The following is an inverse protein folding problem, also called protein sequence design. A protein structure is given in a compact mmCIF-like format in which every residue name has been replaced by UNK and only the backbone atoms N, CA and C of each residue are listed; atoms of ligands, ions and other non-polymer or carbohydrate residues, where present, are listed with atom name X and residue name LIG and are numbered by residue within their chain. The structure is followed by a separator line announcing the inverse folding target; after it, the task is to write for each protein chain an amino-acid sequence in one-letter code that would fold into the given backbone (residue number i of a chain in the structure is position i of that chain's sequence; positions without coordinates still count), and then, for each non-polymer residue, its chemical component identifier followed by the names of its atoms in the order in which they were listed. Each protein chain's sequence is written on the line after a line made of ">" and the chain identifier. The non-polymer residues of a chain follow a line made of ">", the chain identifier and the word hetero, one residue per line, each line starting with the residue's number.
data_IF_493993258890
#
_entry.id   IF_493993258890
#
_cell.length_a   1.000
_cell.length_b   1.000
_cell.length_c   1.000
_cell.angle_alpha   90.00
_cell.angle_beta   90.00
_cell.angle_gamma   90.00
#
_symmetry.space_group_name_H-M   'P 1'
#
loop_
_entity.id
_entity.type
_entity.pdbx_description
1 polymer ?
#
# COMPACT_ATOMS: atom_id res chain seq x y z
N UNK A 1 -46.65 11.09 -45.78
CA UNK A 1 -46.71 9.87 -45.06
C UNK A 1 -45.08 8.99 -45.52
N UNK A 2 -43.88 8.64 -45.05
CA UNK A 2 -42.57 7.89 -45.33
C UNK A 2 -41.58 8.48 -45.47
N UNK A 3 -41.22 8.76 -44.38
CA UNK A 3 -39.26 8.63 -44.50
C UNK A 3 -38.92 7.33 -44.01
N UNK A 4 -38.10 7.08 -45.45
CA UNK A 4 -37.52 5.85 -45.37
C UNK A 4 -36.18 5.53 -44.30
N UNK A 5 -36.50 4.96 -43.61
CA UNK A 5 -35.53 4.60 -42.43
C UNK A 5 -33.98 4.35 -43.26
N UNK A 6 -33.27 5.20 -42.70
CA UNK A 6 -31.92 5.13 -43.48
C UNK A 6 -31.40 4.00 -42.03
N UNK A 7 -30.32 2.62 -43.12
CA UNK A 7 -30.31 1.67 -42.40
C UNK A 7 -28.67 2.00 -41.72
N UNK A 8 -28.33 2.07 -40.85
CA UNK A 8 -27.21 2.28 -39.99
C UNK A 8 -26.50 1.46 -40.24
N UNK A 9 -25.20 1.70 -40.85
CA UNK A 9 -24.28 0.99 -41.54
C UNK A 9 -23.74 -0.08 -40.32
N UNK A 10 -23.33 -1.01 -41.19
CA UNK A 10 -22.60 -2.25 -39.70
C UNK A 10 -21.40 -1.80 -39.30
N UNK A 11 -21.91 -1.91 -37.68
CA UNK A 11 -20.64 -1.50 -36.88
C UNK A 11 -19.56 -2.11 -37.24
N UNK A 12 -18.16 -1.74 -37.67
CA UNK A 12 -17.14 -2.82 -37.26
C UNK A 12 -16.87 -3.53 -36.80
N UNK A 13 -16.54 -5.02 -36.72
CA UNK A 13 -16.64 -5.83 -35.97
C UNK A 13 -15.65 -5.62 -34.89
N UNK A 14 -16.28 -5.53 -33.84
CA UNK A 14 -15.72 -5.29 -32.28
C UNK A 14 -14.53 -6.52 -32.29
N UNK A 15 -13.24 -6.48 -32.72
CA UNK A 15 -12.11 -6.79 -32.65
C UNK A 15 -12.41 -7.53 -30.93
N UNK A 16 -11.85 -8.91 -30.36
CA UNK A 16 -12.03 -9.53 -29.48
C UNK A 16 -10.40 -9.21 -28.74
N UNK A 17 -10.21 -9.02 -27.73
CA UNK A 17 -8.63 -8.99 -27.09
C UNK A 17 -8.74 -10.29 -26.74
N UNK A 18 -7.41 -10.57 -27.74
CA UNK A 18 -6.31 -11.34 -27.93
C UNK A 18 -5.66 -11.75 -26.55
N UNK A 19 -4.94 -12.63 -26.15
CA UNK A 19 -3.76 -13.10 -24.86
C UNK A 19 -2.56 -11.80 -25.23
N UNK A 20 -2.34 -11.47 -26.27
CA UNK A 20 -1.43 -11.03 -26.46
C UNK A 20 -1.60 -9.00 -26.03
N UNK A 21 -2.74 -9.00 -26.91
CA UNK A 21 -3.27 -7.90 -26.57
C UNK A 21 -3.50 -7.79 -24.90
N UNK A 22 -3.69 -8.54 -24.11
CA UNK A 22 -3.85 -8.56 -22.73
C UNK A 22 -2.45 -8.31 -22.01
N UNK A 23 -1.44 -9.01 -22.68
CA UNK A 23 0.08 -8.65 -22.49
C UNK A 23 0.76 -7.22 -22.69
N UNK A 24 0.06 -7.12 -23.77
CA UNK A 24 0.62 -5.85 -24.73
C UNK A 24 0.33 -4.70 -23.94
N UNK A 25 -1.18 -4.46 -23.31
CA UNK A 25 -2.02 -3.34 -21.93
C UNK A 25 -1.30 -3.90 -20.81
N UNK A 26 -1.36 -4.66 -20.39
CA UNK A 26 -0.37 -4.78 -19.05
C UNK A 26 1.12 -3.99 -19.08
N UNK A 27 1.73 -4.38 -20.07
CA UNK A 27 3.11 -3.70 -20.24
C UNK A 27 3.05 -2.11 -20.37
N UNK A 28 2.04 -1.51 -21.39
CA UNK A 28 1.72 -0.59 -21.42
C UNK A 28 1.33 0.48 -20.14
N UNK A 29 0.44 -0.33 -19.11
CA UNK A 29 -0.02 0.16 -18.37
C UNK A 29 1.31 0.03 -16.71
N UNK A 30 2.41 -0.62 -17.22
CA UNK A 30 3.41 -0.76 -15.98
C UNK A 30 4.13 -0.08 -16.46
N UNK A 31 4.57 0.44 -17.89
CA UNK A 31 5.73 1.20 -18.17
C UNK A 31 5.61 2.66 -18.51
N UNK A 32 4.30 2.73 -18.95
CA UNK A 32 3.91 4.41 -19.10
C UNK A 32 3.13 4.93 -18.38
N UNK A 33 3.14 6.27 -17.81
CA UNK A 33 2.64 7.20 -16.59
C UNK A 33 1.46 8.32 -17.90
N UNK A 34 0.88 7.46 -18.68
CA UNK A 34 -0.14 7.92 -19.51
C UNK A 34 -1.08 7.13 -20.50
N UNK A 35 -1.80 7.35 -21.23
CA UNK A 35 -3.16 6.44 -21.56
C UNK A 35 -2.47 4.81 -22.22
N UNK A 36 -3.10 3.99 -21.60
CA UNK A 36 -2.70 2.77 -22.10
C UNK A 36 -3.24 2.57 -23.17
N UNK A 37 -1.73 2.59 -24.36
CA UNK A 37 -2.04 1.86 -25.54
C UNK A 37 -1.84 0.56 -25.57
N UNK A 38 -2.63 -0.23 -26.27
CA UNK A 38 -3.40 -1.96 -26.88
C UNK A 38 -3.01 -1.67 -28.81
N UNK A 39 -2.01 -2.76 -28.90
CA UNK A 39 -1.82 -2.40 -30.44
C UNK A 39 -2.71 -2.60 -31.90
N UNK A 40 -4.14 -2.04 -31.40
CA UNK A 40 -5.33 -2.48 -32.20
C UNK A 40 -6.35 -1.45 -31.53
N UNK A 41 -7.28 -1.06 -32.84
CA UNK A 41 -8.53 0.20 -32.33
C UNK A 41 -9.39 0.06 -31.52
N UNK A 42 -9.04 -0.45 -30.22
CA UNK A 42 -9.80 -0.98 -29.43
C UNK A 42 -10.42 0.96 -28.46
N UNK A 43 -11.84 1.36 -27.95
CA UNK A 43 -12.31 2.46 -27.84
C UNK A 43 -11.72 2.41 -26.46
N UNK A 44 -11.70 3.32 -25.77
CA UNK A 44 -11.27 4.12 -24.73
C UNK A 44 -11.76 2.94 -23.46
N UNK A 45 -13.41 3.07 -23.68
CA UNK A 45 -14.35 2.15 -22.82
C UNK A 45 -13.89 0.73 -22.82
N UNK A 46 -13.74 -0.29 -24.04
CA UNK A 46 -13.50 -1.19 -24.05
C UNK A 46 -12.05 -1.29 -23.34
N UNK A 47 -11.10 -0.52 -23.59
CA UNK A 47 -9.81 -0.65 -23.18
C UNK A 47 -9.79 -0.87 -21.29
N UNK A 48 -10.84 0.87 -20.40
CA UNK A 48 -10.93 0.46 -19.79
C UNK A 48 -11.60 -1.09 -18.71
N UNK A 49 -12.98 -0.69 -19.23
CA UNK A 49 -13.54 -2.26 -19.17
C UNK A 49 -12.50 -3.70 -19.22
N UNK A 50 -11.96 -3.74 -19.73
CA UNK A 50 -10.79 -4.74 -20.00
C UNK A 50 -9.81 -4.56 -18.63
N UNK A 51 -8.97 -3.07 -18.55
CA UNK A 51 -8.46 -3.20 -16.82
C UNK A 51 -9.05 -3.33 -15.85
N UNK A 52 -10.33 -3.27 -15.85
CA UNK A 52 -11.35 -3.47 -14.66
C UNK A 52 -11.44 -5.02 -14.39
N UNK A 53 -11.87 -5.77 -15.44
CA UNK A 53 -11.39 -7.21 -15.95
C UNK A 53 -10.14 -7.73 -15.13
N UNK A 54 -9.32 -7.36 -15.62
CA UNK A 54 -8.06 -7.97 -15.40
C UNK A 54 -7.51 -7.53 -13.78
N UNK A 55 -7.59 -6.46 -13.75
CA UNK A 55 -7.59 -5.85 -12.19
C UNK A 55 -8.23 -7.02 -11.07
N UNK A 56 -9.73 -7.38 -11.27
CA UNK A 56 -10.46 -8.35 -10.87
C UNK A 56 -10.22 -9.60 -10.47
N UNK A 57 -9.35 -10.31 -11.99
CA UNK A 57 -8.94 -11.26 -12.12
C UNK A 57 -7.41 -11.83 -11.10
N UNK A 58 -6.32 -10.34 -11.39
CA UNK A 58 -5.58 -10.55 -10.54
C UNK A 58 -5.85 -10.57 -8.58
N UNK A 59 -6.85 -10.01 -8.21
CA UNK A 59 -7.24 -9.79 -6.90
C UNK A 59 -7.46 -11.32 -6.38
N UNK A 60 -8.62 -12.22 -7.52
CA UNK A 60 -8.86 -13.22 -7.05
C UNK A 60 -7.81 -13.93 -7.21
N UNK A 61 -7.13 -13.99 -8.57
CA UNK A 61 -5.50 -14.85 -8.62
C UNK A 61 -4.70 -14.71 -7.28
N UNK A 62 -4.53 -13.63 -6.52
CA UNK A 62 -3.76 -13.12 -5.15
C UNK A 62 -4.49 -13.82 -4.23
N UNK A 63 -5.39 -13.58 -4.01
CA UNK A 63 -6.39 -14.70 -2.41
C UNK A 63 -6.36 -16.14 -3.61
N UNK A 64 -6.51 -16.49 -4.28
CA UNK A 64 -5.89 -17.94 -4.53
C UNK A 64 -5.37 -18.83 -5.91
N UNK A 65 -4.02 -19.18 -5.99
CA UNK A 65 -3.19 -19.17 -6.73
C UNK A 65 -3.56 -19.97 -7.60
N UNK A 66 -4.68 -20.92 -7.07
CA UNK A 66 -5.36 -21.87 -8.00
C UNK A 66 -5.78 -21.84 -9.48
N UNK A 67 -6.68 -20.39 -9.65
CA UNK A 67 -7.17 -19.97 -10.65
C UNK A 67 -5.98 -19.73 -12.19
N UNK A 68 -4.55 -19.79 -11.50
CA UNK A 68 -3.72 -19.83 -12.78
C UNK A 68 -3.04 -21.22 -13.40
N UNK A 69 -3.86 -21.37 -14.71
CA UNK A 69 -3.97 -22.45 -15.15
C UNK A 69 -3.07 -22.55 -16.18
N UNK A 70 -2.28 -21.66 -17.20
CA UNK A 70 -2.28 -21.29 -18.48
C UNK A 70 -0.58 -20.71 -18.22
N UNK A 71 0.66 -20.74 -19.03
CA UNK A 71 1.28 -20.09 -19.01
C UNK A 71 1.19 -18.62 -19.20
N UNK A 72 0.34 -18.23 -20.14
CA UNK A 72 -0.47 -16.87 -20.44
C UNK A 72 -1.13 -16.38 -18.78
N UNK A 73 -2.03 -17.49 -18.17
CA UNK A 73 -2.39 -16.51 -16.81
C UNK A 73 -1.31 -16.22 -15.96
N UNK A 74 0.48 -17.19 -15.84
CA UNK A 74 1.16 -16.56 -15.39
C UNK A 74 1.93 -15.78 -15.81
N UNK A 75 2.30 -14.92 -16.82
CA UNK A 75 2.54 -14.24 -17.53
C UNK A 75 1.51 -12.77 -16.97
N UNK A 76 0.68 -13.00 -17.23
CA UNK A 76 -0.56 -12.09 -16.85
C UNK A 76 -0.54 -11.31 -15.44
N UNK A 77 -0.30 -12.52 -14.76
CA UNK A 77 -0.58 -12.11 -13.20
C UNK A 77 0.91 -11.79 -12.65
N UNK A 78 1.95 -12.24 -13.36
CA UNK A 78 3.37 -11.44 -12.69
C UNK A 78 3.29 -9.63 -12.77
N UNK A 79 2.52 -9.38 -14.44
CA UNK A 79 2.75 -8.05 -14.83
C UNK A 79 1.61 -7.45 -14.09
N UNK A 80 0.63 -7.93 -13.53
CA UNK A 80 -0.77 -7.16 -12.76
C UNK A 80 -0.13 -7.28 -11.51
N UNK A 81 0.73 -8.40 -10.51
CA UNK A 81 0.88 -8.22 -9.44
C UNK A 81 2.18 -6.77 -9.53
N UNK A 82 2.85 -6.46 -10.27
CA UNK A 82 3.56 -5.53 -10.43
C UNK A 82 3.19 -4.26 -10.61
N UNK A 83 1.93 -4.32 -10.65
CA UNK A 83 0.90 -2.84 -11.18
C UNK A 83 0.33 -2.48 -9.64
N UNK A 84 -0.56 -3.95 -9.23
CA UNK A 84 -1.45 -3.86 -8.42
C UNK A 84 -1.37 -4.62 -7.02
N UNK A 85 0.06 -5.11 -6.99
CA UNK A 85 0.50 -6.09 -6.02
C UNK A 85 1.28 -5.42 -4.75
N UNK A 86 0.90 -5.79 -3.84
CA UNK A 86 1.85 -5.08 -2.52
C UNK A 86 3.61 -4.52 -3.23
N UNK A 87 4.10 -3.45 -3.06
CA UNK A 87 5.23 -2.93 -3.50
C UNK A 87 6.18 -3.49 -2.59
N UNK A 88 7.06 -4.81 -3.51
CA UNK A 88 8.10 -5.36 -2.31
C UNK A 88 8.79 -4.15 -2.16
N UNK A 89 9.22 -3.55 -0.84
CA UNK A 89 10.83 -3.10 -0.62
C UNK A 89 11.17 -3.77 -0.64
N UNK A 90 12.24 -3.85 -1.29
CA UNK A 90 13.50 -4.75 -1.81
C UNK A 90 14.41 -4.95 -0.22
N UNK A 91 13.97 -6.22 0.42
CA UNK A 91 14.60 -6.83 1.02
C UNK A 91 14.75 -8.35 0.24
N UNK A 92 15.49 -9.10 -0.66
CA UNK A 92 15.20 -9.97 -1.36
C UNK A 92 15.82 -11.13 0.13
N UNK A 93 15.48 -12.07 0.15
CA UNK A 93 16.19 -13.45 0.38
C UNK A 93 15.45 -14.63 -0.65
N UNK A 94 16.22 -15.73 -1.14
CA UNK A 94 16.15 -16.39 -2.19
C UNK A 94 15.49 -17.43 -1.58
N UNK A 95 14.28 -18.05 -2.01
CA UNK A 95 13.63 -19.21 -1.97
C UNK A 95 13.92 -20.85 -1.94
N UNK A 96 13.46 -21.66 -1.33
CA UNK A 96 12.52 -22.45 -1.91
C UNK A 96 11.88 -23.11 -1.20
N UNK A 97 10.43 -23.72 -2.12
CA UNK A 97 9.28 -24.70 -1.62
C UNK A 97 9.68 -25.90 -0.64
N UNK A 98 8.80 -25.65 0.90
CA UNK A 98 8.17 -26.71 1.23
C UNK A 98 6.79 -26.81 1.79
N UNK A 99 5.98 -27.86 1.18
CA UNK A 99 4.55 -27.81 1.59
C UNK A 99 4.58 -28.50 3.43
N UNK A 100 3.71 -27.79 3.92
CA UNK A 100 3.66 -28.00 5.21
C UNK A 100 2.51 -27.34 5.81
N UNK A 101 1.22 -27.37 5.57
CA UNK A 101 0.20 -27.74 6.53
C UNK A 101 0.03 -26.86 8.17
N UNK A 102 -0.62 -25.73 7.93
CA UNK A 102 -1.35 -25.25 8.94
C UNK A 102 -1.95 -24.29 8.95
N UNK A 103 -3.15 -24.95 9.32
CA UNK A 103 -4.95 -24.45 9.35
C UNK A 103 -4.05 -23.48 10.85
N UNK A 104 -4.73 -22.76 11.15
CA UNK A 104 -5.00 -21.97 12.32
C UNK A 104 -3.81 -21.70 13.31
N UNK A 105 -2.93 -20.80 13.12
CA UNK A 105 -2.62 -19.94 14.00
C UNK A 105 -2.75 -18.45 13.70
N UNK A 106 -3.64 -17.49 13.79
CA UNK A 106 -3.63 -16.13 13.46
C UNK A 106 -2.43 -15.77 14.70
N UNK A 107 -1.22 -15.55 14.31
CA UNK A 107 -0.29 -15.50 15.30
C UNK A 107 -0.07 -13.89 16.02
N UNK A 108 -1.06 -13.94 16.65
CA UNK A 108 -2.05 -12.39 17.26
C UNK A 108 -0.49 -11.57 17.33
N UNK A 109 -0.16 -10.77 16.88
CA UNK A 109 1.00 -10.21 17.23
C UNK A 109 0.99 -9.55 18.89
N UNK A 110 1.37 -9.88 20.10
CA UNK A 110 1.79 -9.28 21.31
C UNK A 110 2.07 -8.09 21.01
N UNK A 111 1.25 -6.87 21.31
CA UNK A 111 1.49 -6.02 21.34
C UNK A 111 1.57 -4.99 22.33
N UNK A 112 1.55 -5.87 23.21
CA UNK A 112 2.30 -5.15 24.79
C UNK A 112 3.59 -5.59 25.01
N UNK A 113 4.54 -6.12 23.92
CA UNK A 113 5.43 -6.20 23.60
C UNK A 113 6.35 -4.82 23.11
N UNK A 114 5.31 -3.89 22.30
CA UNK A 114 5.40 -2.63 21.54
C UNK A 114 5.06 -1.48 22.15
N UNK A 115 4.99 -0.93 23.17
CA UNK A 115 4.00 -0.02 24.15
C UNK A 115 4.34 1.46 23.43
N UNK A 116 5.83 1.73 23.06
CA UNK A 116 5.91 2.91 22.89
C UNK A 116 5.55 3.17 21.27
N UNK A 117 5.82 2.48 20.40
CA UNK A 117 4.57 2.04 19.09
C UNK A 117 3.86 2.05 19.19
N UNK A 118 2.75 1.71 20.09
CA UNK A 118 1.75 1.57 20.43
C UNK A 118 0.56 3.04 21.09
N UNK A 119 1.49 3.71 21.75
CA UNK A 119 1.49 4.87 22.18
C UNK A 119 1.50 6.02 21.13
N UNK A 120 2.26 6.31 19.92
CA UNK A 120 2.22 6.90 18.62
C UNK A 120 1.28 6.38 17.86
N UNK A 121 0.80 5.37 18.01
CA UNK A 121 -0.35 4.75 17.12
C UNK A 121 -1.71 5.03 17.72
N UNK A 122 -1.92 5.37 18.66
CA UNK A 122 -2.85 5.68 19.69
C UNK A 122 -3.15 7.58 19.75
N UNK A 123 -2.03 7.68 19.62
CA UNK A 123 -1.69 9.73 19.75
C UNK A 123 -2.11 10.10 17.95
N UNK A 124 -1.70 9.30 17.02
CA UNK A 124 -2.21 9.56 16.04
C UNK A 124 -3.75 9.28 14.97
N UNK A 125 -4.17 8.35 15.68
CA UNK A 125 -5.12 7.64 15.32
C UNK A 125 -6.16 7.29 15.99
N UNK A 126 -6.59 8.25 16.84
CA UNK A 126 -7.99 8.76 17.34
C UNK A 126 -9.24 7.93 17.04
N UNK A 127 -9.55 6.68 17.11
CA UNK A 127 -10.89 5.80 16.87
C UNK A 127 -11.00 4.99 15.33
N UNK A 128 -9.30 5.21 15.04
CA UNK A 128 -9.19 4.04 13.55
C UNK A 128 -7.92 3.05 13.86
N UNK A 129 -7.42 3.52 14.86
CA UNK A 129 -5.86 2.90 14.98
C UNK A 129 -6.32 0.94 15.14
N UNK A 130 -7.50 0.05 15.17
CA UNK A 130 -7.45 -1.26 14.64
C UNK A 130 -7.28 -1.35 13.21
N UNK A 131 -7.59 -0.67 12.05
CA UNK A 131 -6.92 -0.78 10.84
C UNK A 131 -5.88 -0.52 11.07
N UNK A 132 -5.29 0.06 11.55
CA UNK A 132 -3.60 0.40 11.92
C UNK A 132 -3.19 -0.26 12.47
N UNK A 133 -3.69 -1.40 13.73
CA UNK A 133 -3.13 -2.17 14.05
C UNK A 133 -2.92 -3.41 12.81
N UNK A 134 -3.59 -3.78 12.36
CA UNK A 134 -4.46 -4.85 11.22
C UNK A 134 -3.15 -4.94 10.00
N UNK A 135 -2.55 -3.40 9.84
CA UNK A 135 -1.84 -3.00 8.98
C UNK A 135 -0.26 -3.36 9.01
N UNK A 136 0.09 -3.00 10.98
CA UNK A 136 1.48 -3.50 11.27
C UNK A 136 1.29 -5.10 11.76
N UNK A 137 0.20 -5.74 11.72
CA UNK A 137 0.47 -7.02 12.59
C UNK A 137 0.91 -7.95 10.86
N UNK A 138 1.10 -7.24 9.80
CA UNK A 138 1.47 -7.84 8.66
C UNK A 138 2.90 -7.62 8.83
N UNK A 139 3.92 -7.20 9.20
CA UNK A 139 4.60 -6.51 9.55
C UNK A 139 5.34 -7.45 10.26
N UNK A 140 6.73 -8.14 9.92
CA UNK A 140 7.23 -9.09 10.85
C UNK A 140 7.28 -8.19 12.25
N UNK A 141 7.76 -9.40 12.81
CA UNK A 141 8.04 -9.14 14.39
C UNK A 141 9.39 -8.27 14.80
N UNK A 142 10.59 -8.52 13.51
CA UNK A 142 11.71 -7.52 13.39
C UNK A 142 11.16 -6.09 12.88
N UNK A 143 10.43 -6.23 12.36
CA UNK A 143 10.15 -4.53 11.71
C UNK A 143 9.72 -3.86 12.80
N UNK A 144 8.47 -4.48 13.91
CA UNK A 144 7.54 -4.22 14.82
C UNK A 144 8.66 -3.70 15.69
N UNK A 145 9.49 -4.49 15.73
CA UNK A 145 10.86 -4.13 17.14
C UNK A 145 11.25 -3.07 16.26
N UNK A 146 12.11 -2.90 15.32
CA UNK A 146 12.78 -1.80 14.93
C UNK A 146 11.96 -0.72 14.83
N UNK A 147 10.74 -0.32 15.07
CA UNK A 147 9.94 0.66 14.99
C UNK A 147 9.96 1.26 16.45
N UNK A 148 9.52 0.22 17.46
CA UNK A 148 9.54 0.37 18.87
C UNK A 148 11.13 1.16 19.45
N UNK A 149 11.72 0.73 18.76
CA UNK A 149 13.20 0.96 19.32
C UNK A 149 13.68 2.23 18.89
N UNK A 150 13.31 2.62 17.71
CA UNK A 150 13.17 4.07 17.34
C UNK A 150 11.76 5.57 18.43
N UNK A 151 11.13 4.24 18.10
CA UNK A 151 10.00 5.86 19.32
C UNK A 151 10.79 5.68 20.07
N UNK A 152 11.65 5.04 20.92
CA UNK A 152 12.19 4.69 22.29
C UNK A 152 12.64 5.93 22.57
N UNK A 153 13.94 5.79 21.40
CA UNK A 153 14.91 7.02 21.08
C UNK A 153 14.72 7.95 20.97
N UNK A 154 13.32 8.24 20.04
CA UNK A 154 12.99 9.60 20.16
C UNK A 154 12.40 10.05 21.11
N UNK A 155 11.68 9.50 21.83
CA UNK A 155 10.98 9.57 23.23
C UNK A 155 11.91 10.46 24.40
N UNK A 156 13.37 9.81 24.12
CA UNK A 156 14.31 9.95 25.08
C UNK A 156 14.65 11.50 24.13
N UNK A 157 15.03 11.97 23.11
CA UNK A 157 15.53 13.03 22.38
C UNK A 157 14.35 14.15 22.58
N UNK A 158 13.05 13.66 22.62
CA UNK A 158 12.30 14.68 22.95
C UNK A 158 12.17 15.03 24.85
N UNK A 159 12.48 14.18 25.43
CA UNK A 159 12.53 14.29 26.82
C UNK A 159 13.66 14.86 27.35
N UNK A 160 14.82 15.03 26.69
CA UNK A 160 16.26 15.82 26.97
C UNK A 160 15.93 17.52 26.21
N UNK A 161 15.11 17.65 24.98
CA UNK A 161 14.85 18.51 24.64
C UNK A 161 13.72 19.65 25.64
N UNK A 162 12.73 18.66 26.30
CA UNK A 162 11.75 19.29 27.12
C UNK A 162 12.31 19.70 28.34
N UNK A 163 13.50 18.49 29.20
CA UNK A 163 14.20 19.34 30.36
C UNK A 163 15.29 20.49 29.64
N UNK A 164 15.94 21.18 28.85
CA UNK A 164 15.88 21.91 28.18
C UNK A 164 15.74 22.46 28.22
N UNK A 165 14.06 22.95 27.65
CA UNK A 165 13.45 23.63 27.70
C UNK A 165 13.18 24.53 28.75
N UNK A 166 12.56 23.72 29.90
CA UNK A 166 12.06 24.26 31.16
C UNK A 166 13.51 24.66 32.14
N UNK A 167 14.84 24.35 31.62
CA UNK A 167 15.99 24.63 31.96
C UNK A 167 15.72 26.30 32.02
N UNK A 168 15.59 26.57 30.57
CA UNK A 168 15.68 27.84 29.86
C UNK A 168 14.20 28.95 30.16
N UNK A 169 13.17 28.46 30.66
CA UNK A 169 12.17 28.97 31.42
C UNK A 169 12.17 29.06 33.01
N UNK A 170 13.24 28.43 33.32
CA UNK A 170 13.70 28.82 35.18
C UNK A 170 14.57 29.66 35.38
N UNK A 171 15.79 29.39 34.17
CA UNK A 171 16.56 30.67 33.99
C UNK A 171 15.81 32.08 33.73
N UNK A 172 15.05 32.02 32.62
CA UNK A 172 14.06 33.19 32.62
C UNK A 172 13.46 33.63 33.65
N UNK A 173 12.75 33.09 34.19
CA UNK A 173 11.88 33.60 35.41
C UNK A 173 12.89 33.57 36.78
N UNK A 174 13.86 32.91 36.50
CA UNK A 174 14.73 33.72 37.79
C UNK A 174 15.68 34.77 37.50
N UNK A 175 15.85 35.26 36.22
CA UNK A 175 16.16 36.64 36.26
C UNK A 175 15.82 37.53 36.10
N UNK A 176 14.07 37.73 35.60
CA UNK A 176 12.92 38.24 36.29
C UNK A 176 13.04 38.73 37.26
N UNK A 177 12.47 37.64 38.23
CA UNK A 177 12.45 37.78 39.79
C UNK A 177 13.76 38.68 40.21
N UNK A 178 14.93 38.46 40.12
CA UNK A 178 16.27 39.13 40.49
C UNK A 178 16.39 40.16 39.82
N UNK A 179 15.90 40.90 38.97
CA UNK A 179 15.82 42.38 38.15
C UNK A 179 14.72 43.01 38.86
N UNK A 180 13.50 42.56 39.30
CA UNK A 180 12.24 43.14 40.02
C UNK A 180 12.87 43.38 41.60
N UNK A 181 13.69 42.26 42.55
CA UNK A 181 14.21 42.85 43.40
C UNK A 181 15.11 43.61 43.76
N UNK A 182 15.55 43.86 42.65
CA UNK A 182 16.93 45.11 42.38
C UNK A 182 16.69 46.36 42.29
N UNK A 183 15.35 46.67 42.10
CA UNK A 183 14.37 47.73 42.22
C UNK A 183 13.51 48.42 42.94
N UNK A 184 13.97 47.87 44.19
CA UNK A 184 13.38 48.29 45.31
C UNK A 184 14.41 48.15 46.38
#
# INVERSE_FOLDING_TARGET
>A
MNRRSASKAPSKPTRLFTQKDEIDLLNSLLNSTGNPICGGDFSEAQINDKIRRLKQKYHKQARSKSSIKTPHDREAYELARKIWGPKKTRISSPTPLDDAKKRGSESRVNWSSYPFLMRQVSRAFSGSYEVYKQGLGGLGEDVLKGFDEKWIELEKEEAALEARRAQLFHNQLKSIVEASGRNL
#
